data_IF_311881430488
#
_entry.id   IF_311881430488
#
_cell.length_a   1.000
_cell.length_b   1.000
_cell.length_c   1.000
_cell.angle_alpha   90.00
_cell.angle_beta   90.00
_cell.angle_gamma   90.00
#
_symmetry.space_group_name_H-M   'P 1'
#
loop_
_entity.id
_entity.type
_entity.pdbx_description
1 polymer ?
#
# COMPACT_ATOMS: atom_id res chain seq x y z
N UNK A 1 92.35 15.91 -5.18
CA UNK A 1 93.41 15.82 -4.20
C UNK A 1 93.06 16.00 -2.88
N UNK A 2 93.01 15.30 -1.80
CA UNK A 2 92.67 15.59 -0.60
C UNK A 2 91.70 15.54 0.11
N UNK A 3 91.96 14.13 0.94
CA UNK A 3 90.79 13.50 1.50
C UNK A 3 90.41 14.51 2.86
N UNK A 4 89.11 14.29 3.09
CA UNK A 4 89.09 14.57 4.75
C UNK A 4 87.98 13.50 5.30
N UNK A 5 88.40 12.35 5.92
CA UNK A 5 87.54 11.41 6.70
C UNK A 5 87.51 12.15 8.03
N UNK A 6 86.22 12.14 8.57
CA UNK A 6 85.92 12.55 9.98
C UNK A 6 84.13 12.17 10.48
N UNK A 7 84.54 10.75 11.00
CA UNK A 7 83.47 10.05 11.84
C UNK A 7 82.16 9.36 11.53
N UNK A 8 81.83 8.06 11.58
CA UNK A 8 80.67 7.84 12.16
C UNK A 8 80.43 8.14 13.61
N UNK A 9 78.51 8.59 13.61
CA UNK A 9 77.88 7.94 14.78
C UNK A 9 76.32 8.16 14.12
N UNK A 10 75.37 6.94 14.60
CA UNK A 10 73.92 7.31 14.23
C UNK A 10 73.15 7.70 15.48
N UNK A 11 72.70 8.70 14.89
CA UNK A 11 71.66 9.04 16.24
C UNK A 11 70.49 7.92 16.19
N UNK A 12 70.63 7.08 17.67
CA UNK A 12 69.45 5.84 18.04
C UNK A 12 67.87 7.56 18.24
N UNK A 13 67.49 7.48 17.69
CA UNK A 13 65.88 8.37 18.30
C UNK A 13 65.43 6.82 18.77
N UNK A 14 65.52 6.86 20.06
CA UNK A 14 64.46 5.58 21.24
C UNK A 14 63.05 6.39 21.02
N UNK A 15 62.20 6.08 19.84
CA UNK A 15 61.09 6.38 20.34
C UNK A 15 60.41 6.28 21.37
N UNK A 16 59.96 6.64 22.69
CA UNK A 16 59.53 5.99 23.53
C UNK A 16 57.99 5.46 23.15
N UNK A 17 58.22 3.91 23.75
CA UNK A 17 57.12 3.36 23.50
C UNK A 17 55.69 3.97 24.15
N UNK A 18 55.77 4.71 24.77
CA UNK A 18 54.40 5.92 25.06
C UNK A 18 53.65 6.88 23.81
N UNK A 19 54.36 7.12 23.39
CA UNK A 19 54.02 7.81 21.74
C UNK A 19 53.80 6.98 20.88
N UNK A 20 54.07 5.58 20.65
CA UNK A 20 53.31 4.59 20.23
C UNK A 20 52.17 3.90 20.86
N UNK A 21 51.89 4.17 21.88
CA UNK A 21 50.53 4.35 22.34
C UNK A 21 49.43 5.30 22.03
N UNK A 22 49.97 6.28 22.43
CA UNK A 22 49.31 7.60 21.97
C UNK A 22 48.59 7.55 20.89
N UNK A 23 49.36 7.32 19.43
CA UNK A 23 48.95 7.25 18.30
C UNK A 23 48.30 6.12 17.70
N UNK A 24 48.54 4.96 18.51
CA UNK A 24 47.58 3.96 18.63
C UNK A 24 46.40 4.33 19.06
N UNK A 25 45.88 4.82 20.52
CA UNK A 25 44.88 5.02 20.75
C UNK A 25 43.90 6.09 20.04
N UNK A 26 44.77 7.32 19.37
CA UNK A 26 44.07 8.53 18.54
C UNK A 26 43.85 7.52 17.27
N UNK A 27 44.27 6.58 16.69
CA UNK A 27 43.48 5.67 15.67
C UNK A 27 42.26 5.32 15.56
N UNK A 28 42.59 4.52 16.88
CA UNK A 28 41.40 3.61 17.67
C UNK A 28 40.16 4.17 17.78
N UNK A 29 40.33 5.73 18.28
CA UNK A 29 38.59 6.25 18.50
C UNK A 29 38.76 7.21 16.83
N UNK A 30 39.97 7.48 16.16
CA UNK A 30 38.86 7.85 14.80
C UNK A 30 38.63 6.44 14.39
N UNK A 31 38.55 5.79 13.97
CA UNK A 31 38.48 4.60 13.65
C UNK A 31 37.15 4.17 14.05
N UNK A 32 36.54 3.91 15.86
CA UNK A 32 35.72 4.21 16.18
C UNK A 32 34.31 5.04 15.85
N UNK A 33 34.54 6.04 15.75
CA UNK A 33 33.93 7.07 14.78
C UNK A 33 32.94 6.81 13.18
N UNK A 34 34.42 5.97 12.84
CA UNK A 34 34.00 5.77 11.33
C UNK A 34 33.19 4.05 11.46
N UNK A 35 32.79 3.68 12.22
CA UNK A 35 31.99 2.52 11.93
C UNK A 35 30.47 3.09 12.33
N UNK A 36 30.14 3.85 11.14
CA UNK A 36 28.59 3.39 11.19
C UNK A 36 28.74 2.79 10.54
N UNK A 37 27.70 1.23 11.35
CA UNK A 37 27.16 0.59 10.27
C UNK A 37 26.33 1.04 9.67
N UNK A 38 26.16 1.00 8.41
CA UNK A 38 25.53 1.10 7.06
C UNK A 38 24.33 2.01 7.81
N UNK A 39 23.91 3.48 8.12
CA UNK A 39 22.57 4.04 8.90
C UNK A 39 21.42 3.27 8.42
N UNK A 40 20.87 2.26 9.13
CA UNK A 40 19.57 1.75 8.54
C UNK A 40 18.93 2.12 8.45
N UNK A 41 17.96 3.00 7.53
CA UNK A 41 16.79 3.89 7.44
C UNK A 41 16.13 3.27 8.60
N UNK A 42 16.07 4.27 9.37
CA UNK A 42 14.64 4.50 10.76
C UNK A 42 13.62 4.85 10.11
N UNK A 43 12.90 3.84 9.28
CA UNK A 43 11.47 3.33 8.96
C UNK A 43 10.72 3.94 10.04
N UNK A 44 10.84 3.69 11.07
CA UNK A 44 9.92 4.21 12.21
C UNK A 44 9.33 5.75 12.45
N UNK A 45 10.82 6.86 12.50
CA UNK A 45 11.03 7.61 12.96
C UNK A 45 10.40 8.43 11.33
N UNK A 46 11.01 8.03 10.64
CA UNK A 46 10.53 8.62 8.97
C UNK A 46 8.86 8.35 9.22
N UNK A 47 8.60 7.48 9.44
CA UNK A 47 6.93 6.96 9.00
C UNK A 47 6.23 7.91 10.09
N UNK A 48 6.88 8.48 11.57
CA UNK A 48 6.12 9.42 12.33
C UNK A 48 6.26 11.14 11.80
N UNK A 49 7.61 11.91 11.69
CA UNK A 49 7.93 12.23 10.75
C UNK A 49 7.26 12.61 9.44
N UNK A 50 7.31 12.03 8.45
CA UNK A 50 6.79 12.33 7.08
C UNK A 50 5.36 11.71 6.65
N UNK A 51 5.37 10.97 7.10
CA UNK A 51 3.69 9.79 6.98
C UNK A 51 2.70 10.73 8.08
N UNK A 52 3.31 11.16 9.11
CA UNK A 52 2.30 11.58 10.53
C UNK A 52 1.28 10.38 10.65
N UNK A 53 2.23 9.12 11.16
CA UNK A 53 1.99 8.24 11.78
C UNK A 53 2.00 8.18 13.75
N UNK A 54 0.88 7.75 14.16
CA UNK A 54 1.52 7.33 15.98
C UNK A 54 2.95 6.45 15.88
N UNK A 55 3.10 6.53 16.94
CA UNK A 55 5.00 5.94 17.23
C UNK A 55 4.24 4.04 17.07
N UNK A 56 3.23 3.86 17.50
CA UNK A 56 2.69 2.38 17.92
C UNK A 56 2.26 2.18 16.29
N UNK A 57 1.65 2.74 15.58
CA UNK A 57 1.77 2.78 13.84
C UNK A 57 2.66 2.49 12.79
N UNK A 58 3.43 3.35 12.89
CA UNK A 58 5.36 3.53 12.54
C UNK A 58 5.48 2.12 13.13
N UNK A 59 5.68 1.51 13.90
CA UNK A 59 6.56 0.40 14.71
C UNK A 59 5.72 -0.79 13.64
N UNK A 60 4.29 -0.67 13.71
CA UNK A 60 3.59 -2.39 12.65
C UNK A 60 4.21 -1.87 11.34
N UNK A 61 4.18 -0.86 11.08
CA UNK A 61 4.38 -0.47 9.25
C UNK A 61 5.41 -0.27 9.43
N UNK A 62 6.84 -0.29 9.76
CA UNK A 62 8.17 -0.13 9.78
C UNK A 62 8.74 -1.71 9.47
N UNK A 63 7.80 -2.50 10.00
CA UNK A 63 8.33 -4.29 9.59
C UNK A 63 8.06 -4.02 8.07
N UNK A 64 7.73 -3.79 7.24
CA UNK A 64 7.38 -3.44 5.67
C UNK A 64 8.32 -3.12 5.31
N UNK A 65 9.55 -2.57 6.03
CA UNK A 65 10.08 -1.65 5.32
C UNK A 65 11.74 -2.29 5.75
N UNK A 66 12.02 -3.08 6.36
CA UNK A 66 13.32 -3.83 6.89
C UNK A 66 14.51 -4.02 6.05
N UNK A 67 14.28 -4.21 4.70
CA UNK A 67 14.97 -4.27 4.18
C UNK A 67 15.71 -2.78 2.98
N UNK A 68 14.67 -1.51 3.41
CA UNK A 68 15.06 -1.18 2.61
C UNK A 68 16.18 -0.13 3.40
N UNK A 69 17.59 0.70 2.59
CA UNK A 69 18.49 1.44 3.12
C UNK A 69 18.23 2.48 3.04
N UNK A 70 17.48 3.49 2.61
CA UNK A 70 16.95 4.55 1.80
C UNK A 70 15.49 5.40 1.81
N UNK A 71 15.27 6.59 2.31
CA UNK A 71 13.57 6.77 2.10
C UNK A 71 13.26 7.20 0.68
N UNK A 72 14.16 7.45 -0.59
CA UNK A 72 14.58 8.11 -1.58
C UNK A 72 13.11 7.70 -2.51
N UNK A 73 12.36 6.25 -2.11
CA UNK A 73 11.29 5.34 -2.86
C UNK A 73 10.28 5.99 -2.60
N UNK A 74 10.21 6.15 -0.75
CA UNK A 74 9.23 6.75 -0.09
C UNK A 74 8.80 7.70 -0.42
N UNK A 75 9.55 8.85 -0.49
CA UNK A 75 9.41 10.04 -0.45
C UNK A 75 9.23 10.57 -2.08
N UNK A 76 9.55 10.05 -3.04
CA UNK A 76 8.88 9.58 -4.48
C UNK A 76 7.71 9.10 -3.98
N UNK A 77 6.86 8.19 -3.64
CA UNK A 77 5.56 7.62 -3.76
C UNK A 77 5.31 8.47 -2.90
N UNK A 78 5.53 9.31 -1.58
CA UNK A 78 4.71 10.39 -0.57
C UNK A 78 4.32 11.61 -2.10
N UNK A 79 5.42 12.26 -2.30
CA UNK A 79 5.42 12.77 -3.50
C UNK A 79 4.26 13.26 -4.27
N UNK A 80 4.33 12.06 -5.09
CA UNK A 80 3.57 11.48 -6.34
C UNK A 80 2.03 11.61 -5.42
N UNK A 81 1.63 10.60 -4.34
CA UNK A 81 0.60 10.85 -4.01
C UNK A 81 -0.11 11.84 -3.31
N UNK A 82 0.75 13.43 -3.01
CA UNK A 82 0.30 14.31 -2.63
C UNK A 82 0.29 15.62 -3.74
N UNK A 83 1.08 15.31 -4.84
CA UNK A 83 1.07 15.95 -5.69
C UNK A 83 0.09 16.07 -6.94
N UNK A 84 0.08 17.01 -8.00
CA UNK A 84 -1.25 17.42 -8.54
C UNK A 84 -2.37 16.35 -9.47
N UNK A 85 -1.54 15.18 -9.68
CA UNK A 85 -1.64 13.47 -10.20
C UNK A 85 -3.11 13.31 -9.15
N UNK A 86 -2.67 13.57 -8.17
CA UNK A 86 -3.67 13.32 -6.52
C UNK A 86 -4.25 14.33 -6.03
N UNK A 87 -3.31 14.91 -5.29
CA UNK A 87 -3.63 15.62 -4.25
C UNK A 87 -4.28 15.26 -3.39
N UNK A 88 -3.57 14.16 -2.77
CA UNK A 88 -3.47 13.84 -0.79
C UNK A 88 -3.12 14.61 0.07
N UNK A 89 -4.35 14.92 1.20
CA UNK A 89 -3.74 15.47 2.51
C UNK A 89 -2.77 14.29 2.92
N UNK A 90 -2.07 15.32 3.83
CA UNK A 90 -1.36 15.05 4.76
C UNK A 90 -1.84 13.70 6.24
N UNK A 91 -3.34 14.00 6.07
CA UNK A 91 -4.15 12.76 7.01
C UNK A 91 -4.56 11.49 6.32
N UNK A 92 -4.48 11.91 5.13
CA UNK A 92 -4.87 10.51 3.89
C UNK A 92 -3.86 10.16 3.70
N UNK A 93 -2.74 10.46 3.37
CA UNK A 93 -1.21 9.61 3.35
C UNK A 93 -0.90 8.94 5.05
N UNK A 94 -1.27 9.82 5.93
CA UNK A 94 -1.13 8.83 7.08
C UNK A 94 -2.46 7.70 7.28
N UNK A 95 -3.61 7.52 7.00
CA UNK A 95 -5.02 6.98 6.84
C UNK A 95 -4.28 5.46 5.60
N UNK A 96 -3.55 6.06 4.36
CA UNK A 96 -3.56 5.48 3.76
C UNK A 96 -2.09 4.15 3.80
N UNK A 97 -1.34 4.77 4.64
CA UNK A 97 0.23 4.18 5.33
C UNK A 97 0.23 3.64 6.30
N UNK A 98 -1.35 3.62 7.39
CA UNK A 98 -1.21 3.03 8.37
C UNK A 98 -2.30 1.49 7.59
N UNK A 99 -3.10 1.75 6.65
CA UNK A 99 -3.78 0.56 6.21
C UNK A 99 -2.89 -0.09 5.23
N UNK A 100 -1.79 0.51 4.95
CA UNK A 100 -1.25 -0.66 3.68
C UNK A 100 0.05 -0.04 3.38
N UNK A 101 1.16 -0.17 4.45
CA UNK A 101 2.44 0.35 4.19
C UNK A 101 3.02 0.18 3.23
N UNK A 102 2.56 -0.93 2.65
CA UNK A 102 3.31 -1.48 1.60
C UNK A 102 3.21 -0.24 0.43
N UNK A 103 2.16 0.25 -0.24
CA UNK A 103 2.00 1.62 -0.79
C UNK A 103 3.37 2.30 -1.10
N UNK A 104 4.00 2.48 0.14
CA UNK A 104 5.18 3.07 -0.16
C UNK A 104 6.84 2.60 -0.49
N UNK A 105 6.14 1.23 -0.84
CA UNK A 105 7.53 0.25 -1.84
C UNK A 105 7.15 0.22 -3.63
N UNK A 106 5.92 0.96 -3.39
CA UNK A 106 5.39 1.21 -5.59
C UNK A 106 6.56 1.98 -5.77
N UNK A 107 6.84 1.40 -6.93
CA UNK A 107 7.28 2.21 -8.53
C UNK A 107 6.05 3.52 -8.64
N UNK A 108 6.97 4.52 -8.77
CA UNK A 108 6.08 5.49 -9.41
C UNK A 108 5.62 5.52 -10.58
N UNK A 109 6.59 5.32 -11.39
CA UNK A 109 6.82 5.18 -13.33
C UNK A 109 5.85 3.91 -13.53
N UNK A 110 6.17 2.42 -12.93
CA UNK A 110 6.04 1.20 -13.64
C UNK A 110 4.82 1.22 -12.89
N UNK A 111 4.45 1.25 -11.56
CA UNK A 111 3.19 0.96 -10.99
C UNK A 111 1.99 1.87 -10.82
N UNK A 112 2.24 3.24 -10.07
CA UNK A 112 1.30 3.98 -9.58
C UNK A 112 1.02 4.88 -10.74
N UNK A 113 1.28 5.54 -11.46
CA UNK A 113 1.22 6.08 -12.72
C UNK A 113 0.06 4.97 -13.73
N UNK A 114 0.63 4.22 -14.02
CA UNK A 114 -0.13 3.14 -14.56
C UNK A 114 -1.82 2.79 -14.10
N UNK A 115 -1.48 2.74 -12.97
CA UNK A 115 -2.67 2.31 -11.85
C UNK A 115 -3.72 3.65 -11.94
N UNK A 116 -3.57 4.99 -11.77
CA UNK A 116 -3.91 6.10 -12.31
C UNK A 116 -4.76 6.03 -13.40
N UNK A 117 -3.91 5.72 -14.29
CA UNK A 117 -4.47 5.60 -15.88
C UNK A 117 -5.55 5.14 -16.12
N UNK A 118 -5.52 3.23 -15.47
CA UNK A 118 -6.38 2.58 -15.59
C UNK A 118 -7.50 2.95 -15.35
N UNK A 119 -7.28 4.06 -13.57
CA UNK A 119 -8.96 4.26 -12.99
C UNK A 119 -9.61 5.08 -13.44
N UNK A 120 -8.76 6.06 -14.65
CA UNK A 120 -9.35 7.01 -15.48
C UNK A 120 -9.56 6.63 -16.61
N UNK A 121 -9.25 5.81 -17.55
CA UNK A 121 -9.75 4.60 -18.14
C UNK A 121 -10.67 4.21 -17.96
N UNK A 122 -11.67 4.05 -16.85
CA UNK A 122 -12.53 3.44 -16.35
C UNK A 122 -14.14 4.36 -16.00
N UNK A 123 -13.36 5.29 -16.13
CA UNK A 123 -14.26 7.03 -15.86
C UNK A 123 -14.06 7.60 -14.62
N UNK A 124 -12.67 7.38 -14.01
CA UNK A 124 -12.79 7.88 -12.07
C UNK A 124 -12.28 8.94 -12.49
N UNK A 125 -12.98 10.37 -11.96
CA UNK A 125 -12.49 11.42 -11.76
C UNK A 125 -11.06 11.06 -10.77
N UNK A 126 -10.31 12.37 -10.40
CA UNK A 126 -9.55 12.72 -9.60
C UNK A 126 -9.99 12.57 -8.33
N UNK A 127 -11.45 13.02 -7.76
CA UNK A 127 -12.06 13.10 -6.67
C UNK A 127 -12.52 11.54 -6.15
N UNK A 128 -12.98 11.01 -7.34
CA UNK A 128 -13.34 9.59 -7.21
C UNK A 128 -11.95 8.94 -6.57
N UNK A 129 -10.74 8.78 -7.33
CA UNK A 129 -9.79 8.01 -7.38
C UNK A 129 -9.61 8.09 -5.69
N UNK A 130 -9.45 9.46 -5.18
CA UNK A 130 -9.08 10.01 -3.90
C UNK A 130 -10.17 9.28 -2.86
N UNK A 131 -11.25 9.38 -3.04
CA UNK A 131 -12.08 8.58 -2.20
C UNK A 131 -12.30 6.96 -2.27
N UNK A 132 -11.37 6.45 -3.21
CA UNK A 132 -11.75 4.97 -3.66
C UNK A 132 -10.06 4.61 -2.67
N UNK A 133 -9.33 5.43 -2.70
CA UNK A 133 -7.83 5.06 -2.05
C UNK A 133 -8.30 5.12 -0.28
N UNK A 134 -9.33 6.05 -0.32
CA UNK A 134 -9.29 6.55 1.16
C UNK A 134 -9.84 5.11 1.81
N UNK A 135 -11.02 4.68 1.14
CA UNK A 135 -12.08 3.30 1.48
C UNK A 135 -11.28 2.03 1.30
N UNK A 136 -10.41 2.22 0.34
CA UNK A 136 -9.72 0.68 -0.27
C UNK A 136 -8.13 0.95 -0.42
N UNK A 137 -7.75 1.36 0.16
CA UNK A 137 -5.81 1.51 0.10
C UNK A 137 -5.43 0.05 -0.61
N UNK A 138 -5.84 -0.84 0.22
CA UNK A 138 -5.03 -2.60 -0.33
C UNK A 138 -5.43 -2.45 -1.54
N UNK A 139 -6.74 -2.18 -1.96
CA UNK A 139 -7.21 -2.68 -3.06
C UNK A 139 -6.73 -1.80 -4.38
N UNK A 140 -6.31 -0.42 -4.03
CA UNK A 140 -5.97 0.00 -4.87
C UNK A 140 -4.39 0.34 -5.00
N UNK A 141 -3.58 -0.05 -4.14
CA UNK A 141 -2.14 -0.95 -4.47
C UNK A 141 -2.09 -2.41 -5.58
N UNK A 142 -3.10 -3.30 -5.27
CA UNK A 142 -3.03 -4.97 -5.10
C UNK A 142 -3.98 -5.53 -6.02
N UNK A 143 -4.66 -4.85 -6.42
CA UNK A 143 -5.76 -5.42 -7.37
C UNK A 143 -5.79 -5.50 -8.43
N UNK A 144 -5.97 -6.18 -9.80
CA UNK A 144 -5.92 -5.96 -10.90
C UNK A 144 -7.13 -5.08 -11.48
N UNK A 145 -6.71 -3.76 -11.81
CA UNK A 145 -7.26 -2.95 -12.38
C UNK A 145 -8.26 -2.85 -13.38
N UNK A 146 -7.79 -3.17 -14.63
CA UNK A 146 -8.76 -3.36 -15.24
C UNK A 146 -9.60 -4.49 -15.52
N UNK A 147 -9.21 -5.75 -15.18
CA UNK A 147 -10.00 -6.57 -14.58
C UNK A 147 -11.32 -6.45 -13.56
N UNK A 148 -10.92 -5.56 -12.63
CA UNK A 148 -11.58 -5.27 -11.71
C UNK A 148 -13.08 -4.16 -11.95
N UNK A 149 -12.22 -2.92 -12.59
CA UNK A 149 -12.89 -1.86 -12.68
C UNK A 149 -13.61 -2.11 -14.29
N UNK A 150 -13.29 -3.11 -15.06
CA UNK A 150 -13.68 -2.90 -16.33
C UNK A 150 -15.32 -3.95 -15.92
N UNK A 151 -15.11 -4.72 -14.92
CA UNK A 151 -16.24 -5.75 -14.90
C UNK A 151 -17.08 -4.77 -13.70
N UNK A 152 -16.75 -4.13 -12.91
CA UNK A 152 -17.38 -3.15 -11.64
C UNK A 152 -18.04 -1.97 -12.87
N UNK A 153 -17.32 -1.79 -13.11
CA UNK A 153 -17.98 -0.47 -14.22
C UNK A 153 -19.31 -0.98 -15.45
N UNK A 154 -18.74 -2.11 -16.03
CA UNK A 154 -20.04 -3.01 -16.77
C UNK A 154 -21.12 -2.95 -16.58
N UNK A 155 -20.84 -4.06 -15.23
CA UNK A 155 -22.00 -4.02 -13.85
C UNK A 155 -22.76 -2.42 -13.03
N UNK A 156 -21.92 -1.95 -12.43
CA UNK A 156 -23.03 -1.08 -11.57
C UNK A 156 -22.78 0.67 -12.65
N UNK A 157 -22.41 0.42 -13.68
CA UNK A 157 -22.27 1.86 -14.78
C UNK A 157 -21.78 3.04 -14.36
N UNK A 158 -21.23 3.19 -13.02
CA UNK A 158 -21.13 4.21 -12.60
C UNK A 158 -20.04 4.26 -11.11
N UNK A 159 -18.60 5.06 -11.13
CA UNK A 159 -18.00 5.00 -9.90
C UNK A 159 -18.48 5.67 -8.86
N UNK A 160 -19.67 6.55 -8.81
CA UNK A 160 -19.72 6.75 -7.52
C UNK A 160 -20.64 5.73 -6.77
N UNK A 161 -21.47 4.85 -7.47
CA UNK A 161 -22.34 3.72 -7.37
C UNK A 161 -21.39 2.59 -6.50
N UNK A 162 -20.28 2.46 -7.47
CA UNK A 162 -18.87 1.63 -7.00
C UNK A 162 -18.51 2.09 -5.27
N UNK A 163 -18.06 3.22 -5.20
CA UNK A 163 -17.64 3.56 -4.20
C UNK A 163 -18.54 3.98 -3.42
N UNK A 164 -19.78 3.94 -2.98
CA UNK A 164 -21.02 3.92 -2.29
C UNK A 164 -21.05 2.41 -1.73
N UNK A 165 -20.77 1.36 -2.53
CA UNK A 165 -21.00 0.08 -2.23
C UNK A 165 -19.66 -0.34 -0.94
N UNK A 166 -18.55 0.12 -1.92
CA UNK A 166 -17.25 -0.47 -1.21
C UNK A 166 -16.68 0.08 0.37
N UNK A 167 -17.46 1.62 0.10
CA UNK A 167 -17.95 2.35 1.67
C UNK A 167 -18.52 1.32 2.58
N UNK A 168 -19.86 0.22 2.37
CA UNK A 168 -20.18 -0.24 3.13
C UNK A 168 -19.49 -1.52 3.13
N UNK A 169 -19.33 -2.60 2.02
CA UNK A 169 -18.25 -3.51 2.20
C UNK A 169 -17.41 -3.57 1.25
N UNK A 170 -16.23 -3.07 2.45
CA UNK A 170 -14.82 -3.45 0.94
C UNK A 170 -14.77 -4.98 0.55
N UNK A 171 -15.13 -5.58 0.71
CA UNK A 171 -14.83 -7.30 0.48
C UNK A 171 -15.28 -7.25 -1.24
N UNK A 172 -16.14 -5.98 -1.69
CA UNK A 172 -16.55 -6.70 -3.03
C UNK A 172 -15.12 -6.41 -3.75
N UNK A 173 -14.29 -5.60 -3.69
CA UNK A 173 -13.11 -5.55 -4.52
C UNK A 173 -11.98 -6.53 -4.44
N UNK A 174 -12.60 -7.07 -3.03
CA UNK A 174 -11.51 -8.46 -3.26
C UNK A 174 -12.36 -9.48 -3.71
N UNK A 175 -13.56 -9.54 -3.86
CA UNK A 175 -13.83 -10.93 -3.92
C UNK A 175 -13.51 -11.86 -5.15
N UNK A 176 -13.51 -12.56 -5.79
CA UNK A 176 -13.39 -13.34 -6.83
C UNK A 176 -14.32 -13.23 -7.83
N UNK A 177 -13.78 -12.70 -8.84
CA UNK A 177 -15.07 -12.39 -10.07
C UNK A 177 -16.25 -13.55 -10.52
N UNK A 178 -15.32 -14.42 -10.79
CA UNK A 178 -15.60 -16.01 -11.83
C UNK A 178 -16.45 -16.64 -9.94
N UNK A 179 -15.84 -16.84 -9.38
CA UNK A 179 -16.19 -18.11 -8.23
C UNK A 179 -17.15 -17.56 -7.59
N UNK A 180 -17.47 -16.29 -7.01
CA UNK A 180 -18.78 -15.99 -6.05
C UNK A 180 -19.11 -14.72 -6.89
N UNK A 181 -18.41 -13.59 -7.32
CA UNK A 181 -19.42 -12.96 -8.03
C UNK A 181 -20.60 -12.81 -8.70
N UNK A 182 -19.76 -13.69 -10.15
CA UNK A 182 -20.52 -13.91 -11.07
C UNK A 182 -21.25 -15.29 -10.86
N UNK A 183 -21.22 -16.51 -10.33
CA UNK A 183 -21.80 -17.11 -9.76
C UNK A 183 -22.87 -16.44 -8.85
N UNK A 184 -22.63 -16.13 -7.89
CA UNK A 184 -24.15 -15.17 -7.02
C UNK A 184 -24.47 -14.82 -8.38
N UNK A 185 -24.64 -14.13 -8.95
CA UNK A 185 -25.14 -13.39 -10.04
C UNK A 185 -26.20 -14.15 -10.90
N UNK A 186 -25.51 -15.35 -11.25
CA UNK A 186 -26.36 -16.35 -11.97
C UNK A 186 -26.93 -16.80 -11.15
N UNK A 187 -26.97 -17.37 -9.90
CA UNK A 187 -27.93 -18.28 -9.00
C UNK A 187 -28.61 -16.86 -8.99
N UNK A 188 -28.89 -15.69 -8.71
CA UNK A 188 -29.84 -14.87 -8.91
C UNK A 188 -31.06 -15.04 -10.29
N UNK A 189 -29.90 -14.56 -10.75
CA UNK A 189 -30.80 -14.64 -12.61
C UNK A 189 -31.79 -15.90 -12.86
N UNK A 190 -31.51 -17.32 -12.04
CA UNK A 190 -32.04 -18.41 -12.00
C UNK A 190 -33.02 -18.48 -11.29
N UNK A 191 -33.61 -17.79 -10.67
CA UNK A 191 -34.62 -17.31 -9.64
C UNK A 191 -35.35 -15.67 -10.58
N UNK A 192 -34.83 -15.74 -11.32
CA UNK A 192 -36.06 -14.76 -11.98
C UNK A 192 -35.44 -13.07 -11.93
N UNK A 193 -34.36 -12.76 -11.07
CA UNK A 193 -33.92 -11.44 -10.82
C UNK A 193 -33.00 -11.02 -12.39
N UNK A 194 -33.92 -9.76 -12.41
CA UNK A 194 -32.71 -9.09 -13.89
C UNK A 194 -31.61 -8.53 -13.14
N UNK A 195 -30.82 -8.36 -14.20
CA UNK A 195 -29.36 -7.86 -14.06
C UNK A 195 -29.57 -6.69 -13.16
N UNK A 196 -30.60 -5.27 -13.71
CA UNK A 196 -30.97 -4.40 -12.52
C UNK A 196 -31.38 -4.71 -11.77
N UNK A 197 -32.20 -5.39 -11.49
CA UNK A 197 -32.75 -5.85 -9.82
C UNK A 197 -31.45 -6.36 -9.06
N UNK A 198 -30.40 -7.37 -9.50
CA UNK A 198 -29.81 -7.44 -8.97
C UNK A 198 -28.65 -6.38 -8.78
N UNK A 199 -27.94 -5.86 -9.38
CA UNK A 199 -27.72 -4.06 -9.78
C UNK A 199 -28.30 -3.58 -8.25
N UNK A 200 -29.75 -3.02 -8.31
CA UNK A 200 -30.46 -2.33 -7.29
C UNK A 200 -30.22 -3.04 -5.72
N UNK A 201 -30.10 -3.89 -5.91
CA UNK A 201 -29.94 -5.08 -4.61
C UNK A 201 -28.63 -4.83 -3.53
N UNK A 202 -27.19 -4.59 -4.74
CA UNK A 202 -26.17 -4.93 -4.48
C UNK A 202 -25.86 -3.57 -3.81
N UNK A 203 -26.36 -2.06 -4.01
CA UNK A 203 -26.72 -0.94 -3.31
C UNK A 203 -26.78 -1.12 -1.62
N UNK A 204 -28.08 -1.49 -1.94
CA UNK A 204 -28.68 -1.61 -0.12
C UNK A 204 -28.01 -3.12 0.54
N UNK A 205 -27.90 -3.73 -0.17
CA UNK A 205 -27.10 -5.23 0.49
C UNK A 205 -25.80 -5.45 -0.59
N UNK A 206 -24.71 -4.89 0.07
CA UNK A 206 -23.47 -5.70 -0.54
C UNK A 206 -22.80 -6.59 -0.72
N UNK A 207 -23.72 -7.65 0.47
CA UNK A 207 -22.97 -8.68 0.66
C UNK A 207 -23.75 -9.66 -0.12
N UNK A 208 -24.48 -9.48 -0.72
CA UNK A 208 -25.73 -10.52 -1.65
C UNK A 208 -24.50 -11.21 -2.67
N UNK A 209 -23.53 -10.44 -3.40
CA UNK A 209 -22.92 -10.67 -4.46
C UNK A 209 -21.23 -11.14 -4.13
N UNK A 210 -21.14 -11.06 -2.36
CA UNK A 210 -19.51 -11.30 -1.52
C UNK A 210 -19.32 -12.41 -0.88
N UNK A 211 -20.44 -12.96 -0.60
CA UNK A 211 -20.65 -14.35 0.26
C UNK A 211 -20.76 -15.44 -0.52
N UNK A 212 -20.46 -16.45 0.24
CA UNK A 212 -19.69 -17.86 -0.87
C UNK A 212 -21.04 -17.79 -1.19
N UNK A 213 -20.84 -18.32 -2.56
CA UNK A 213 -22.11 -18.96 -3.48
C UNK A 213 -23.10 -19.94 -2.49
N UNK A 214 -22.80 -21.21 -1.75
CA UNK A 214 -23.43 -21.78 -1.09
C UNK A 214 -23.96 -21.25 0.10
N UNK A 215 -23.77 -19.44 0.97
CA UNK A 215 -24.80 -18.86 1.37
C UNK A 215 -26.07 -18.45 0.98
N UNK A 216 -25.55 -17.77 -0.62
CA UNK A 216 -26.67 -17.44 -1.65
C UNK A 216 -27.25 -18.78 -1.76
N UNK A 217 -27.26 -19.56 -2.09
CA UNK A 217 -28.15 -20.94 -2.23
C UNK A 217 -28.89 -21.12 -0.97
N UNK A 218 -28.37 -21.40 -0.23
CA UNK A 218 -29.18 -21.69 1.22
C UNK A 218 -30.50 -20.35 1.21
N UNK A 219 -30.01 -19.18 1.56
CA UNK A 219 -30.83 -17.90 1.56
C UNK A 219 -31.92 -18.31 0.68
N UNK A 220 -31.91 -18.26 -1.02
CA UNK A 220 -32.53 -18.79 -1.92
C UNK A 220 -33.92 -19.92 -1.78
N UNK A 221 -32.82 -20.56 -0.64
CA UNK A 221 -34.12 -22.24 -0.89
C UNK A 221 -34.82 -21.49 0.35
N UNK A 222 -34.53 -21.29 1.40
CA UNK A 222 -35.23 -20.66 2.02
C UNK A 222 -36.17 -19.43 2.08
N UNK A 223 -35.94 -18.95 0.90
CA UNK A 223 -36.85 -17.54 0.72
C UNK A 223 -38.12 -18.75 -0.67
N UNK A 224 -37.73 -19.32 -1.06
CA UNK A 224 -39.16 -20.36 -1.57
C UNK A 224 -39.77 -20.84 -1.11
N UNK A 225 -39.14 -21.75 0.20
CA UNK A 225 -40.01 -22.52 1.62
C UNK A 225 -40.85 -21.47 1.77
N UNK A 226 -40.08 -20.12 2.22
CA UNK A 226 -41.69 -19.28 2.93
C UNK A 226 -42.25 -18.43 2.23
N UNK A 227 -42.55 -19.15 0.67
CA UNK A 227 -42.87 -18.34 -0.15
C UNK A 227 -43.26 -16.89 -0.86
N UNK A 228 -42.03 -15.96 -0.66
CA UNK A 228 -41.78 -14.73 -0.57
C UNK A 228 -41.56 -14.57 -2.10
N UNK A 229 -42.34 -13.92 -2.78
CA UNK A 229 -42.39 -13.69 -4.38
C UNK A 229 -41.19 -12.91 -4.69
N UNK A 230 -40.09 -13.21 -5.56
CA UNK A 230 -39.71 -12.24 -5.99
C UNK A 230 -39.44 -11.11 -6.46
N UNK A 231 -40.52 -10.14 -6.47
CA UNK A 231 -40.61 -8.59 -6.85
C UNK A 231 -41.39 -8.22 -5.26
N UNK A 232 -40.87 -8.52 -4.17
CA UNK A 232 -41.66 -7.87 -3.13
C UNK A 232 -40.28 -6.57 -2.89
N UNK A 233 -41.09 -5.36 -2.23
CA UNK A 233 -40.21 -4.35 -1.96
C UNK A 233 -39.04 -4.35 -1.65
N UNK A 234 -38.81 -5.66 -0.10
CA UNK A 234 -38.11 -6.06 0.63
C UNK A 234 -36.60 -6.26 -0.08
N UNK A 235 -36.47 -6.73 -1.54
CA UNK A 235 -35.20 -6.85 -2.36
C UNK A 235 -35.35 -5.69 -3.37
N UNK A 236 -35.93 -4.92 -3.52
CA UNK A 236 -35.58 -3.56 -4.34
C UNK A 236 -34.53 -2.48 -3.38
#
# INVERSE_FOLDING_TARGET
MLRLQKHVLPPHRSTSPIHLSLQRALLSIAAAAASSSPSHFAAENYLVTSCGLTREEAAKAAKCFSHRKSPANADAVVAFLTGPALGLSKADIALLVTKDPRILNSSVDNNLRARLDGFRSHGFSTAQIRSFVRVSPYAFRAFNVDEKLGFWMSFLGSPDRLLRIIKRNNRLVFSDLDKVVKTNIRLLQERGFSVQDINNMCVTNPRLLTCKPDVTRAVLVRADELSVPPNLPMFR
#
